data_IF_511972982407
#
_entry.id   IF_511972982407
#
_cell.length_a   1.000
_cell.length_b   1.000
_cell.length_c   1.000
_cell.angle_alpha   90.00
_cell.angle_beta   90.00
_cell.angle_gamma   90.00
#
_symmetry.space_group_name_H-M   'P 1'
#
loop_
_entity.id
_entity.type
_entity.pdbx_description
1 polymer ?
#
# COMPACT_ATOMS: atom_id res chain seq x y z
N UNK A 1 -5.72 10.18 -11.31
CA UNK A 1 -6.20 8.96 -10.54
C UNK A 1 -5.27 7.68 -10.98
N UNK A 2 -4.34 7.54 -12.04
CA UNK A 2 -3.55 6.74 -12.49
C UNK A 2 -2.00 6.54 -11.81
N UNK A 3 -1.65 7.95 -11.25
CA UNK A 3 -0.30 7.89 -11.02
C UNK A 3 -0.51 7.76 -8.96
N UNK A 4 -1.59 7.69 -8.53
CA UNK A 4 -1.66 7.79 -7.39
C UNK A 4 -1.67 5.76 -6.93
N UNK A 5 -2.40 5.01 -8.09
CA UNK A 5 -2.48 3.73 -7.92
C UNK A 5 -1.37 3.13 -8.59
N UNK A 6 -0.46 3.95 -9.49
CA UNK A 6 1.00 2.94 -10.04
C UNK A 6 2.04 3.59 -8.61
N UNK A 7 1.87 3.96 -7.78
CA UNK A 7 2.44 4.86 -6.56
C UNK A 7 2.37 3.78 -5.46
N UNK A 8 1.03 3.67 -4.92
CA UNK A 8 0.72 2.86 -4.38
C UNK A 8 0.71 1.70 -4.50
N UNK A 9 0.94 1.18 -5.45
CA UNK A 9 1.11 -0.60 -5.46
C UNK A 9 2.56 -0.67 -5.69
N UNK A 10 3.45 0.42 -6.13
CA UNK A 10 4.76 0.32 -5.54
C UNK A 10 5.14 0.60 -4.16
N UNK A 11 4.92 1.12 -3.67
CA UNK A 11 4.73 0.87 -2.09
C UNK A 11 4.48 0.07 -1.67
N UNK A 12 3.07 -0.88 -1.71
CA UNK A 12 2.87 -1.82 -1.05
C UNK A 12 3.80 -2.87 -1.84
N UNK A 13 4.43 -2.92 -3.07
CA UNK A 13 5.24 -4.15 -3.54
C UNK A 13 6.92 -3.68 -2.55
N UNK A 14 7.24 -2.66 -2.55
CA UNK A 14 8.06 -2.37 -1.54
C UNK A 14 8.46 -2.28 0.15
N UNK A 15 7.04 -1.88 0.76
CA UNK A 15 7.14 -1.97 2.12
C UNK A 15 6.46 -3.58 2.16
N UNK A 16 5.52 -3.70 1.63
CA UNK A 16 4.86 -4.89 2.11
C UNK A 16 4.66 -6.19 0.85
N UNK A 17 6.07 -6.60 0.18
CA UNK A 17 6.11 -7.46 -0.88
C UNK A 17 5.32 -8.73 -0.54
N UNK A 18 4.94 -9.18 1.16
CA UNK A 18 4.39 -10.06 1.03
C UNK A 18 2.82 -10.13 1.27
N UNK A 19 2.34 -8.78 0.88
CA UNK A 19 0.66 -8.77 1.26
C UNK A 19 0.13 -9.08 -0.33
N UNK A 20 0.83 -9.22 -1.16
CA UNK A 20 0.43 -9.57 -2.69
C UNK A 20 0.08 -11.40 -2.64
N UNK A 21 1.00 -11.83 -2.05
CA UNK A 21 1.49 -13.57 -2.29
C UNK A 21 0.68 -14.00 -0.77
N UNK A 22 0.08 -13.19 -0.13
CA UNK A 22 -0.44 -13.37 1.22
C UNK A 22 -2.09 -13.74 0.56
N UNK A 23 -2.55 -12.55 0.10
CA UNK A 23 -4.14 -12.45 -0.83
C UNK A 23 -4.08 -13.34 -1.95
N UNK A 24 -2.91 -13.79 -2.43
CA UNK A 24 -3.15 -15.12 -3.99
C UNK A 24 -2.88 -16.05 -3.15
N UNK A 25 -2.24 -16.76 -1.64
CA UNK A 25 -2.34 -17.91 -1.45
C UNK A 25 -3.72 -17.82 -0.94
N UNK A 26 -4.10 -16.85 0.71
CA UNK A 26 -5.41 -17.08 1.46
C UNK A 26 -6.14 -16.79 0.28
N UNK A 27 -6.47 -16.24 -0.31
CA UNK A 27 -7.56 -16.11 -1.62
C UNK A 27 -8.25 -15.38 -0.83
N UNK A 28 -8.61 -14.43 0.46
CA UNK A 28 -9.19 -13.78 0.92
C UNK A 28 -8.69 -12.49 1.83
N UNK A 29 -9.33 -11.78 2.07
CA UNK A 29 -8.68 -11.01 2.87
C UNK A 29 -8.94 -11.76 4.47
N UNK A 30 -8.50 -11.84 4.65
CA UNK A 30 -8.40 -12.06 6.41
C UNK A 30 -8.47 -10.66 7.26
N UNK A 31 -8.47 -10.78 8.32
CA UNK A 31 -8.38 -9.56 9.18
C UNK A 31 -7.23 -9.16 9.53
N UNK A 32 -6.18 -9.78 9.81
CA UNK A 32 -4.64 -9.50 9.68
C UNK A 32 -4.40 -8.79 8.06
N UNK A 33 -4.92 -9.32 7.06
CA UNK A 33 -4.45 -8.45 6.07
C UNK A 33 -4.74 -7.35 5.53
N UNK A 34 -6.76 -7.25 6.22
CA UNK A 34 -7.24 -6.03 6.16
C UNK A 34 -6.12 -4.92 7.17
N UNK A 35 -5.82 -5.54 8.17
CA UNK A 35 -5.19 -4.58 9.15
C UNK A 35 -4.26 -4.16 8.60
N UNK A 36 -3.14 -4.81 7.91
CA UNK A 36 -1.91 -4.42 6.84
C UNK A 36 -2.22 -3.80 6.12
N UNK A 37 -3.49 -3.81 5.42
CA UNK A 37 -3.85 -2.64 3.76
C UNK A 37 -3.96 -1.75 4.53
N UNK A 38 -4.68 -1.46 5.50
CA UNK A 38 -4.83 -0.23 6.14
C UNK A 38 -3.83 0.75 7.13
N UNK A 39 -3.48 -0.29 8.05
CA UNK A 39 -1.52 0.56 7.97
C UNK A 39 -0.68 1.22 6.65
N UNK A 40 -0.89 0.11 5.87
CA UNK A 40 0.29 0.36 4.61
C UNK A 40 -0.59 2.07 4.08
N UNK A 41 -2.29 1.66 3.64
CA UNK A 41 -2.57 2.82 3.37
C UNK A 41 -2.80 4.34 4.08
N UNK A 42 -2.31 3.71 5.65
CA UNK A 42 -2.44 5.00 6.77
C UNK A 42 -0.63 6.04 6.19
N UNK A 43 -0.03 4.60 5.98
CA UNK A 43 1.90 5.28 5.72
C UNK A 43 1.60 5.56 4.04
N UNK A 44 1.29 4.85 3.75
CA UNK A 44 1.27 5.95 2.03
C UNK A 44 0.77 7.06 1.86
N UNK A 45 -0.49 7.50 2.47
CA UNK A 45 -1.20 9.03 2.31
C UNK A 45 -0.38 9.62 3.08
N UNK A 46 0.18 9.32 4.14
CA UNK A 46 1.76 10.20 5.07
C UNK A 46 2.71 10.21 3.82
N UNK A 47 3.43 9.17 3.64
CA UNK A 47 5.05 9.05 3.03
C UNK A 47 4.08 9.98 1.21
N UNK A 48 2.87 9.91 0.77
CA UNK A 48 2.77 10.62 -0.19
C UNK A 48 2.22 12.13 -0.36
N UNK A 49 1.71 12.44 1.06
CA UNK A 49 1.60 14.17 1.14
C UNK A 49 2.70 14.60 1.07
N UNK A 50 3.96 13.97 2.08
CA UNK A 50 5.29 14.90 2.05
C UNK A 50 6.09 14.35 0.95
N UNK A 51 6.02 13.54 0.24
CA UNK A 51 6.25 13.43 -1.16
C UNK A 51 6.09 14.79 -2.31
N UNK A 52 4.43 14.41 -2.12
CA UNK A 52 3.95 15.63 -3.20
C UNK A 52 4.05 17.65 -2.55
N UNK A 53 4.49 17.49 -1.30
CA UNK A 53 4.91 18.55 -0.72
C UNK A 53 6.15 18.99 -1.15
N UNK A 54 7.31 17.97 -1.36
CA UNK A 54 8.68 18.12 -1.58
C UNK A 54 8.89 17.95 -3.18
N UNK A 55 7.94 17.50 -3.77
CA UNK A 55 8.42 18.25 -5.58
C UNK A 55 7.31 19.45 -6.02
N UNK A 56 7.05 20.17 -4.93
CA UNK A 56 6.46 21.58 -5.37
C UNK A 56 7.65 22.61 -5.10
#
# INVERSE_FOLDING_TARGET
>A
MRTFETELYKFIETRHPQLFPAVAEKKQLDDQLKAALDAALKEFAGDFATRRAAAA
#
